data_IF_975952877897
#
_entry.id   IF_975952877897
#
_cell.length_a   1.000
_cell.length_b   1.000
_cell.length_c   1.000
_cell.angle_alpha   90.00
_cell.angle_beta   90.00
_cell.angle_gamma   90.00
#
_symmetry.space_group_name_H-M   'P 1'
#
loop_
_entity.id
_entity.type
_entity.pdbx_description
1 polymer ?
#
# COMPACT_ATOMS: atom_id res chain seq x y z
N UNK A 1 -36.64 23.44 8.23
CA UNK A 1 -35.67 23.72 6.91
C UNK A 1 -36.26 23.73 5.99
N UNK A 2 -36.40 24.72 4.96
CA UNK A 2 -37.23 24.51 3.74
C UNK A 2 -36.25 23.64 2.81
N UNK A 3 -36.93 23.00 1.26
CA UNK A 3 -36.51 22.74 0.72
C UNK A 3 -35.25 23.19 -0.14
N UNK A 4 -34.82 24.55 -0.21
CA UNK A 4 -34.12 25.11 -0.59
C UNK A 4 -33.10 25.30 0.42
N UNK A 5 -33.19 25.41 1.53
CA UNK A 5 -32.05 25.41 2.84
C UNK A 5 -31.65 23.84 2.78
N UNK A 6 -32.68 23.13 3.05
CA UNK A 6 -31.88 21.55 2.92
C UNK A 6 -30.85 21.07 1.46
N UNK A 7 -31.13 21.72 0.54
CA UNK A 7 -30.40 21.65 -0.98
C UNK A 7 -29.19 22.25 -0.45
N UNK A 8 -28.88 23.37 0.15
CA UNK A 8 -27.67 24.54 0.94
C UNK A 8 -26.60 23.34 1.63
N UNK A 9 -27.39 23.16 2.44
CA UNK A 9 -27.06 21.76 3.50
C UNK A 9 -26.57 21.07 3.01
N UNK A 10 -26.95 20.09 1.85
CA UNK A 10 -26.68 18.51 1.47
C UNK A 10 -24.99 19.36 0.62
N UNK A 11 -25.67 19.95 0.26
CA UNK A 11 -24.46 20.35 -1.29
C UNK A 11 -22.72 20.83 -0.32
N UNK A 12 -23.00 21.89 1.08
CA UNK A 12 -22.25 21.94 1.63
C UNK A 12 -21.47 20.90 2.56
N UNK A 13 -22.35 19.80 3.14
CA UNK A 13 -22.12 18.48 3.75
C UNK A 13 -21.37 17.36 2.42
N UNK A 14 -22.08 17.50 1.40
CA UNK A 14 -21.34 16.31 0.00
C UNK A 14 -19.87 17.57 -0.05
N UNK A 15 -19.75 18.84 -0.33
CA UNK A 15 -18.45 19.40 -0.71
C UNK A 15 -17.51 19.34 0.12
N UNK A 16 -17.74 19.69 1.19
CA UNK A 16 -16.52 20.20 2.66
C UNK A 16 -16.28 19.13 3.40
N UNK A 17 -17.10 17.73 3.65
CA UNK A 17 -17.04 16.74 4.19
C UNK A 17 -17.11 15.59 3.58
N UNK A 18 -17.97 15.04 2.93
CA UNK A 18 -17.95 14.07 1.97
C UNK A 18 -16.69 13.42 1.22
N UNK A 19 -16.70 14.89 0.19
CA UNK A 19 -15.85 14.52 -0.92
C UNK A 19 -14.45 14.42 -0.34
N UNK A 20 -13.52 15.28 0.47
CA UNK A 20 -12.95 15.05 1.38
C UNK A 20 -12.37 13.85 2.04
N UNK A 21 -13.62 13.26 2.64
CA UNK A 21 -13.59 11.90 3.29
C UNK A 21 -13.13 11.15 1.82
N UNK A 22 -14.23 10.76 1.05
CA UNK A 22 -14.34 9.45 -0.03
C UNK A 22 -13.06 9.51 -0.47
N UNK A 23 -12.08 10.91 -0.88
CA UNK A 23 -11.10 10.89 -1.67
C UNK A 23 -9.72 10.13 -0.79
N UNK A 24 -9.85 10.38 0.37
CA UNK A 24 -8.98 9.36 1.34
C UNK A 24 -9.32 8.00 1.97
N UNK A 25 -10.63 7.72 1.58
CA UNK A 25 -10.85 6.38 1.93
C UNK A 25 -10.62 5.27 1.17
N UNK A 26 -10.76 6.29 -0.76
CA UNK A 26 -10.69 5.36 -1.72
C UNK A 26 -9.38 5.31 -2.06
N UNK A 27 -8.36 6.29 -1.47
CA UNK A 27 -7.00 6.41 -1.53
C UNK A 27 -6.01 5.24 -0.81
N UNK A 28 -7.19 4.84 0.53
CA UNK A 28 -6.67 4.02 1.72
C UNK A 28 -7.01 2.50 1.41
N UNK A 29 -8.08 2.45 0.84
CA UNK A 29 -9.24 1.27 0.00
C UNK A 29 -8.17 0.73 -1.14
N UNK A 30 -7.68 1.13 -1.84
CA UNK A 30 -6.85 0.74 -3.16
C UNK A 30 -5.09 0.57 -2.74
N UNK A 31 -4.62 0.99 -1.58
CA UNK A 31 -3.37 0.62 -1.40
C UNK A 31 -3.58 -0.45 -0.57
N UNK A 32 -4.65 -1.06 0.36
CA UNK A 32 -4.70 -1.81 0.99
C UNK A 32 -5.16 -3.72 0.53
N UNK A 33 -6.63 -2.91 -0.48
CA UNK A 33 -7.09 -3.77 -1.47
C UNK A 33 -6.85 -4.09 -3.06
N UNK A 34 -6.20 -3.00 -3.25
CA UNK A 34 -5.66 -2.60 -4.56
C UNK A 34 -7.37 -2.67 -5.70
N UNK A 35 -7.52 -2.50 -6.52
CA UNK A 35 -8.85 -2.45 -7.76
C UNK A 35 -9.40 -3.49 -7.57
N UNK A 36 -11.11 -3.61 -7.04
CA UNK A 36 -11.58 -4.84 -6.67
C UNK A 36 -12.54 -4.68 -7.46
N UNK A 37 -13.22 -3.04 -8.39
CA UNK A 37 -14.18 -3.51 -9.41
C UNK A 37 -13.49 -2.15 -10.13
N UNK A 38 -15.21 -1.60 -11.02
CA UNK A 38 -14.46 -0.94 -12.18
C UNK A 38 -15.05 0.95 -11.07
N UNK A 39 -14.31 1.88 -11.51
CA UNK A 39 -14.92 3.46 -10.97
C UNK A 39 -15.95 3.40 -11.39
N UNK A 40 -17.08 3.87 -10.22
CA UNK A 40 -18.09 4.33 -10.15
C UNK A 40 -18.32 5.80 -9.42
N UNK A 41 -18.64 6.88 -10.12
CA UNK A 41 -18.97 8.10 -9.60
C UNK A 41 -19.88 8.61 -8.74
N UNK A 42 -19.88 8.42 -7.49
CA UNK A 42 -20.55 8.23 -6.38
C UNK A 42 -21.50 9.77 -6.57
N UNK A 43 -21.33 11.01 -7.29
CA UNK A 43 -21.80 12.31 -7.29
C UNK A 43 -22.84 11.83 -8.41
N UNK A 44 -22.46 10.95 -9.44
CA UNK A 44 -24.11 10.61 -10.47
C UNK A 44 -24.64 9.74 -9.43
N UNK A 45 -24.57 9.11 -8.97
CA UNK A 45 -25.65 8.23 -8.20
C UNK A 45 -26.59 8.62 -6.86
N UNK A 46 -25.87 10.11 -6.48
CA UNK A 46 -26.44 11.10 -5.70
C UNK A 46 -27.77 11.75 -6.34
N UNK A 47 -26.98 12.36 -7.67
CA UNK A 47 -27.86 13.09 -8.67
C UNK A 47 -29.51 12.76 -8.73
N UNK A 48 -28.56 11.17 -9.36
CA UNK A 48 -30.06 10.29 -9.73
C UNK A 48 -30.87 9.96 -8.85
N UNK A 49 -30.56 9.76 -7.65
CA UNK A 49 -30.92 9.15 -6.22
C UNK A 49 -31.71 10.64 -5.16
N UNK A 50 -31.37 12.16 -5.87
CA UNK A 50 -31.92 13.08 -5.34
C UNK A 50 -33.64 13.29 -5.24
N UNK A 51 -33.85 13.22 -3.67
CA UNK A 51 -35.35 13.44 -3.56
C UNK A 51 -35.71 14.90 -4.19
N UNK A 52 -35.22 15.79 -4.48
CA UNK A 52 -35.54 17.29 -5.30
C UNK A 52 -35.48 16.78 -6.38
N UNK A 53 -36.76 18.01 -7.15
CA UNK A 53 -36.98 17.25 -8.80
C UNK A 53 -35.37 17.83 -9.33
N UNK A 54 -35.72 16.52 -10.28
CA UNK A 54 -34.13 16.79 -11.50
C UNK A 54 -34.50 18.21 -12.35
N UNK A 55 -35.66 18.92 -12.76
CA UNK A 55 -35.92 20.40 -13.40
C UNK A 55 -35.43 21.28 -12.65
N UNK A 56 -35.22 20.92 -11.25
CA UNK A 56 -34.17 22.07 -10.37
C UNK A 56 -33.10 22.46 -10.36
N UNK A 57 -32.28 21.14 -10.87
CA UNK A 57 -31.05 20.83 -11.13
C UNK A 57 -30.09 22.28 -12.15
N UNK A 58 -30.83 22.97 -12.91
CA UNK A 58 -30.33 24.01 -13.92
C UNK A 58 -30.26 25.58 -13.46
N UNK A 59 -30.41 24.95 -11.89
CA UNK A 59 -29.93 26.53 -11.40
C UNK A 59 -28.35 26.48 -10.91
N UNK A 60 -27.56 27.46 -11.04
CA UNK A 60 -25.97 27.68 -11.42
C UNK A 60 -25.82 28.25 -9.83
N UNK A 61 -26.47 27.24 -8.67
CA UNK A 61 -26.19 27.13 -7.15
C UNK A 61 -25.58 25.81 -7.08
N UNK A 62 -24.20 25.68 -6.82
CA UNK A 62 -23.55 25.17 -5.84
C UNK A 62 -23.51 23.53 -6.47
N UNK A 63 -22.68 23.43 -7.77
CA UNK A 63 -22.44 21.82 -8.17
C UNK A 63 -22.01 21.10 -7.16
N UNK A 64 -22.86 20.18 -7.08
CA UNK A 64 -21.99 18.74 -6.42
C UNK A 64 -20.68 18.18 -7.00
N UNK A 65 -19.08 18.43 -5.96
CA UNK A 65 -18.37 18.23 -6.62
C UNK A 65 -17.90 16.38 -6.79
N UNK A 66 -17.27 16.28 -7.96
CA UNK A 66 -17.60 15.09 -8.76
C UNK A 66 -16.31 14.39 -8.19
N UNK A 67 -16.25 13.04 -7.78
CA UNK A 67 -14.91 12.53 -7.54
C UNK A 67 -14.50 11.89 -8.83
N UNK A 68 -13.37 11.75 -9.02
CA UNK A 68 -12.62 11.33 -10.59
C UNK A 68 -11.93 10.50 -10.19
N UNK A 69 -11.97 9.46 -10.76
CA UNK A 69 -10.43 8.32 -10.67
C UNK A 69 -8.66 8.57 -10.52
N UNK A 70 -9.06 9.62 -11.25
CA UNK A 70 -7.02 10.28 -11.22
C UNK A 70 -7.02 11.34 -10.00
N UNK A 71 -8.09 12.03 -8.94
CA UNK A 71 -8.18 12.20 -8.39
C UNK A 71 -7.25 11.46 -6.86
N UNK A 72 -7.94 9.89 -6.80
CA UNK A 72 -7.37 8.96 -6.12
C UNK A 72 -6.82 8.21 -6.89
N UNK A 73 -5.98 8.12 -7.96
CA UNK A 73 -4.88 7.79 -8.51
C UNK A 73 -5.67 6.43 -9.18
N UNK A 74 -6.91 5.84 -9.46
CA UNK A 74 -7.40 4.80 -9.36
C UNK A 74 -7.05 3.90 -10.95
N UNK A 75 -6.74 4.72 -12.21
CA UNK A 75 -6.39 4.23 -13.42
C UNK A 75 -5.00 4.13 -12.81
N UNK A 76 -4.07 4.42 -12.25
CA UNK A 76 -2.91 4.12 -11.85
C UNK A 76 -3.16 2.79 -11.28
N UNK A 77 -4.04 1.82 -10.43
CA UNK A 77 -4.35 0.92 -9.97
C UNK A 77 -4.78 -0.44 -10.61
N UNK A 78 -4.22 -0.49 -11.74
CA UNK A 78 -4.45 -1.80 -13.00
C UNK A 78 -4.03 -3.44 -11.69
N UNK A 79 -5.03 -4.06 -11.63
CA UNK A 79 -5.13 -5.06 -11.18
C UNK A 79 -3.49 -5.94 -11.48
N UNK A 80 -2.30 -5.45 -12.23
CA UNK A 80 -1.16 -5.77 -12.56
C UNK A 80 -0.12 -4.56 -13.28
N UNK A 81 0.40 -4.10 -12.08
CA UNK A 81 1.89 -2.77 -11.96
C UNK A 81 2.24 -3.45 -11.00
N UNK A 82 3.48 -4.09 -10.82
CA UNK A 82 4.35 -4.17 -12.31
C UNK A 82 4.66 -2.43 -12.94
N UNK A 83 5.28 -1.59 -11.97
CA UNK A 83 6.37 -1.07 -12.64
C UNK A 83 6.41 0.10 -13.54
N UNK A 84 6.50 1.47 -13.35
CA UNK A 84 6.63 2.15 -13.50
C UNK A 84 7.05 1.72 -15.41
N UNK A 85 6.20 2.66 -16.23
CA UNK A 85 7.02 3.16 -17.24
C UNK A 85 6.61 4.79 -17.44
N UNK A 86 7.95 5.69 -17.47
CA UNK A 86 8.17 6.18 -18.24
C UNK A 86 9.69 6.80 -18.45
N UNK A 87 10.06 6.14 -20.29
CA UNK A 87 11.33 7.08 -20.35
C UNK A 87 12.48 6.21 -20.35
N UNK A 88 12.50 5.48 -21.64
CA UNK A 88 14.47 5.60 -22.11
C UNK A 88 15.40 6.02 -21.21
N UNK A 89 15.55 4.88 -21.33
CA UNK A 89 17.63 4.71 -22.02
C UNK A 89 18.31 3.51 -21.84
N UNK A 90 19.11 2.77 -22.93
CA UNK A 90 19.75 1.79 -22.86
C UNK A 90 20.90 1.35 -22.28
N UNK A 91 21.10 0.12 -21.94
CA UNK A 91 22.32 -0.13 -21.02
C UNK A 91 21.86 -0.74 -20.13
N UNK A 92 22.12 -2.40 -19.87
CA UNK A 92 23.02 -2.93 -18.97
C UNK A 92 23.21 -2.68 -17.96
N UNK A 93 22.07 -2.61 -16.92
CA UNK A 93 22.80 -2.69 -14.96
C UNK A 93 22.15 -3.71 -14.32
N UNK A 94 22.00 -4.87 -13.87
CA UNK A 94 21.64 -5.95 -13.09
C UNK A 94 21.41 -5.79 -11.95
N UNK A 95 21.68 -3.94 -11.78
CA UNK A 95 21.98 -3.47 -10.45
C UNK A 95 20.58 -2.56 -10.04
N UNK A 96 19.65 -2.44 -11.12
CA UNK A 96 18.28 -1.38 -10.86
C UNK A 96 17.28 -2.15 -10.47
N UNK A 97 16.89 -3.20 -10.58
CA UNK A 97 16.08 -4.08 -10.17
C UNK A 97 15.78 -4.08 -8.48
N UNK A 98 15.55 -3.69 -7.62
CA UNK A 98 15.35 -3.76 -6.31
C UNK A 98 15.07 -4.99 -5.73
N UNK A 99 14.07 -6.05 -6.61
CA UNK A 99 13.57 -7.36 -6.53
C UNK A 99 14.78 -8.14 -6.94
N UNK A 100 15.43 -8.04 -7.77
CA UNK A 100 16.25 -8.85 -8.24
C UNK A 100 17.54 -8.98 -7.25
N UNK A 101 17.52 -7.48 -6.87
CA UNK A 101 19.22 -7.52 -6.34
C UNK A 101 18.55 -7.97 -4.41
N UNK A 102 17.26 -8.39 -3.83
CA UNK A 102 16.38 -8.74 -3.03
C UNK A 102 16.92 -10.36 -3.13
N UNK A 103 16.76 -11.17 -4.38
CA UNK A 103 16.58 -12.42 -4.32
C UNK A 103 18.18 -12.86 -4.54
N UNK A 104 18.74 -12.13 -5.26
CA UNK A 104 20.43 -12.25 -5.59
C UNK A 104 20.99 -12.33 -3.81
N UNK A 105 20.74 -11.51 -2.87
CA UNK A 105 21.00 -11.11 -1.60
C UNK A 105 20.56 -11.97 -0.70
N UNK A 106 19.15 -12.88 -0.66
CA UNK A 106 18.69 -13.90 -0.32
C UNK A 106 19.43 -15.38 -0.84
N UNK A 107 19.78 -15.33 -2.02
CA UNK A 107 20.37 -16.73 -2.92
C UNK A 107 22.15 -16.88 -2.44
N UNK A 108 22.35 -15.57 -1.85
CA UNK A 108 23.81 -15.67 -1.09
C UNK A 108 23.98 -16.00 0.00
N UNK A 109 23.07 -15.53 0.89
CA UNK A 109 22.76 -15.86 2.35
C UNK A 109 22.53 -17.30 2.32
N UNK A 110 21.67 -17.53 1.53
CA UNK A 110 21.14 -18.90 1.62
C UNK A 110 22.12 -20.18 1.02
N UNK A 111 23.25 -19.66 0.62
CA UNK A 111 24.49 -20.47 -0.37
C UNK A 111 25.39 -20.75 0.77
N UNK A 112 25.84 -20.03 1.76
CA UNK A 112 26.94 -20.34 2.87
C UNK A 112 26.77 -21.75 3.18
N UNK A 113 25.55 -22.56 3.29
CA UNK A 113 25.41 -23.74 3.56
C UNK A 113 26.10 -24.90 3.11
N UNK A 114 27.16 -24.80 2.17
CA UNK A 114 27.45 -25.53 1.13
C UNK A 114 28.83 -25.97 0.75
N UNK A 115 29.67 -25.22 0.89
CA UNK A 115 31.22 -25.61 1.08
C UNK A 115 31.93 -25.66 2.36
N UNK A 116 32.59 -26.64 2.72
CA UNK A 116 33.77 -27.07 4.88
C UNK A 116 32.71 -27.09 5.69
N UNK A 117 32.61 -27.86 6.54
CA UNK A 117 32.93 -29.18 6.88
C UNK A 117 34.56 -29.36 7.01
N UNK A 118 34.83 -30.30 8.13
CA UNK A 118 35.69 -30.65 8.78
C UNK A 118 36.73 -29.61 9.34
N UNK A 119 36.72 -29.25 10.47
CA UNK A 119 37.80 -29.12 11.46
C UNK A 119 37.71 -29.85 12.02
N UNK A 120 38.74 -31.21 11.92
CA UNK A 120 39.43 -31.99 12.75
C UNK A 120 40.45 -31.88 13.38
N UNK A 121 40.47 -31.16 14.17
CA UNK A 121 41.85 -30.97 15.47
C UNK A 121 41.56 -32.06 16.49
N UNK A 122 41.99 -33.29 16.13
CA UNK A 122 42.46 -34.12 17.66
C UNK A 122 43.68 -33.76 18.05
N UNK A 123 43.75 -32.56 18.96
CA UNK A 123 44.95 -32.70 19.85
C UNK A 123 44.60 -33.49 21.17
N UNK A 124 45.73 -33.68 21.27
CA UNK A 124 45.65 -35.36 22.00
C UNK A 124 45.79 -34.60 23.84
N UNK A 125 44.96 -34.82 24.63
CA UNK A 125 45.33 -34.34 25.78
C UNK A 125 45.42 -35.32 26.37
N UNK A 126 47.04 -34.95 26.66
CA UNK A 126 47.66 -36.00 27.50
C UNK A 126 47.58 -35.34 29.02
N UNK A 127 47.10 -36.13 29.54
CA UNK A 127 46.92 -36.40 31.46
C UNK A 127 47.28 -35.42 32.68
N UNK A 128 46.74 -35.67 33.79
CA UNK A 128 47.49 -34.96 34.85
C UNK A 128 46.91 -33.51 35.04
N UNK A 129 46.63 -32.93 36.08
CA UNK A 129 46.02 -33.50 38.24
C UNK A 129 45.98 -32.16 38.61
N UNK A 130 44.85 -32.41 39.69
CA UNK A 130 44.69 -32.05 40.52
C UNK A 130 43.13 -30.93 40.33
N UNK A 131 42.32 -31.82 41.19
CA UNK A 131 42.02 -31.65 42.43
C UNK A 131 41.70 -30.01 43.11
N UNK A 132 40.92 -29.46 43.26
CA UNK A 132 40.52 -28.66 44.83
C UNK A 132 38.96 -28.37 44.28
N UNK A 133 38.50 -29.19 45.44
CA UNK A 133 37.30 -28.61 46.85
C UNK A 133 36.07 -28.01 45.87
N UNK A 134 35.20 -28.67 46.00
CA UNK A 134 33.42 -28.71 46.33
C UNK A 134 33.28 -27.67 47.80
N UNK A 135 33.57 -26.37 47.78
CA UNK A 135 32.97 -25.30 48.89
C UNK A 135 31.83 -24.64 47.91
N UNK A 136 30.65 -24.74 48.24
CA UNK A 136 29.37 -24.22 48.42
C UNK A 136 28.63 -25.29 49.05
N UNK A 137 28.52 -24.69 50.56
CA UNK A 137 27.32 -24.68 51.04
C UNK A 137 27.11 -23.62 52.47
N UNK A 138 25.76 -23.17 52.55
CA UNK A 138 25.73 -22.11 53.31
C UNK A 138 25.77 -20.74 53.00
#
# INVERSE_FOLDING_TARGET
MDVEGSRVWFTDLWNYSLVPYLLEAVREGLQLYGKRAAWEDPCKWVSDTYPWNAASLHGEGQALLQLRPEDVGYDGYSSSKEGASSKQVSQSDTEGDPLMNMLLRLQEAANYSSTQSCDSDSTSHHDEQLDSSLESAL
#
